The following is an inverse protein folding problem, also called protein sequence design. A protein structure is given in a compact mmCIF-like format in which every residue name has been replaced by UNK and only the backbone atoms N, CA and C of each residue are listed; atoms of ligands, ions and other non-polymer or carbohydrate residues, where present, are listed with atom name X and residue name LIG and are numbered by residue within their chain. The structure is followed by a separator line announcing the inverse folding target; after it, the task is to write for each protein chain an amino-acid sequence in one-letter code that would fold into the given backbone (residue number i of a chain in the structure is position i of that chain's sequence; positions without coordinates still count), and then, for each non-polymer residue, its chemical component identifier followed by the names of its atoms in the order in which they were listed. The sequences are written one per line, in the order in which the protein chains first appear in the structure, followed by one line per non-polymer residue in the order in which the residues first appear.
data_IF_326576596765
#
_entry.id   IF_326576596765
#
_cell.length_a   1.000
_cell.length_b   1.000
_cell.length_c   1.000
_cell.angle_alpha   90.00
_cell.angle_beta   90.00
_cell.angle_gamma   90.00
#
_symmetry.space_group_name_H-M   'P 1'
#
loop_
_entity.id
_entity.type
_entity.pdbx_description
1 polymer ?
#
# COMPACT_ATOMS: atom_id res chain seq x y z
N UNK A 1 4.81 31.15 2.50
CA UNK A 1 3.37 30.47 2.98
C UNK A 1 3.86 29.23 3.66
N UNK A 2 3.13 28.79 4.61
CA UNK A 2 3.25 27.47 4.72
C UNK A 2 3.21 26.34 3.69
N UNK A 3 2.43 26.51 2.78
CA UNK A 3 2.21 25.84 1.66
C UNK A 3 3.55 26.07 0.45
N UNK A 4 4.31 27.08 1.07
CA UNK A 4 6.00 27.40 0.13
C UNK A 4 6.58 26.37 0.45
N UNK A 5 6.83 26.10 2.29
CA UNK A 5 8.19 25.53 2.91
C UNK A 5 7.19 24.39 2.66
N UNK A 6 5.93 23.35 2.45
CA UNK A 6 6.33 22.01 2.39
C UNK A 6 6.32 21.64 0.85
N UNK A 7 6.20 22.54 -0.12
CA UNK A 7 6.88 22.39 -1.59
C UNK A 7 8.08 22.24 -1.10
N UNK A 8 9.10 23.22 -0.98
CA UNK A 8 10.51 23.12 -0.59
C UNK A 8 10.73 21.51 -0.48
N UNK A 9 10.18 21.09 0.95
CA UNK A 9 10.43 20.37 1.31
C UNK A 9 10.26 18.55 1.00
N UNK A 10 8.97 18.69 0.15
CA UNK A 10 8.56 17.75 -0.83
C UNK A 10 9.70 17.39 -1.57
N UNK A 11 10.20 18.51 -2.62
CA UNK A 11 11.47 18.82 -3.51
C UNK A 11 12.80 18.50 -3.40
N UNK A 12 12.83 18.95 -2.18
CA UNK A 12 14.41 18.82 -1.67
C UNK A 12 14.16 18.17 -0.57
N UNK A 13 13.44 17.09 0.03
CA UNK A 13 13.21 16.32 1.12
C UNK A 13 14.29 15.22 1.06
N UNK A 14 14.36 14.15 1.89
CA UNK A 14 15.56 12.96 1.84
C UNK A 14 15.30 12.08 0.71
N UNK A 15 16.22 12.60 -0.11
CA UNK A 15 16.65 11.86 -1.33
C UNK A 15 17.29 10.02 -0.76
N UNK A 16 17.70 10.18 0.12
CA UNK A 16 18.46 8.81 1.10
C UNK A 16 17.57 8.44 1.86
N UNK A 17 16.72 7.07 1.52
CA UNK A 17 16.03 6.50 2.48
C UNK A 17 14.55 6.34 2.12
N UNK A 18 13.90 6.77 1.58
CA UNK A 18 12.86 6.15 0.84
C UNK A 18 12.71 4.43 0.70
N UNK A 19 11.84 4.28 1.54
CA UNK A 19 11.20 2.46 1.40
C UNK A 19 11.25 2.34 0.37
N UNK A 20 11.68 0.94 -0.57
CA UNK A 20 11.31 0.45 -1.50
C UNK A 20 9.61 0.50 -1.99
N UNK A 21 9.82 1.25 -2.92
CA UNK A 21 7.97 0.99 -3.43
C UNK A 21 7.49 2.31 -3.63
N UNK A 22 8.29 3.32 -2.80
CA UNK A 22 7.54 4.92 -2.53
C UNK A 22 8.26 5.28 -4.30
N UNK A 23 7.59 5.54 -4.93
CA UNK A 23 8.04 6.50 -6.40
C UNK A 23 7.78 8.19 -6.18
N UNK A 24 8.85 8.91 -6.15
CA UNK A 24 9.19 9.84 -6.53
C UNK A 24 9.39 10.39 -7.79
N UNK A 25 8.25 11.37 -8.19
CA UNK A 25 8.51 11.79 -9.25
C UNK A 25 8.90 13.13 -9.66
N UNK A 26 9.82 13.89 -8.49
CA UNK A 26 10.64 14.45 -8.67
C UNK A 26 12.15 14.48 -9.25
N UNK A 27 13.08 15.12 -10.16
CA UNK A 27 13.74 14.58 -11.08
C UNK A 27 14.98 15.06 -10.11
N UNK A 28 15.87 14.34 -9.79
CA UNK A 28 17.02 14.83 -9.50
C UNK A 28 17.88 16.09 -9.69
N UNK A 29 17.77 17.17 -8.62
CA UNK A 29 18.45 18.71 -8.63
C UNK A 29 17.46 19.25 -9.25
N UNK A 30 15.83 18.54 -9.13
CA UNK A 30 14.62 19.61 -9.42
C UNK A 30 14.65 20.50 -8.22
N UNK A 31 14.23 22.42 -8.45
CA UNK A 31 13.97 22.47 -7.21
C UNK A 31 12.62 23.46 -7.07
N UNK A 32 12.01 24.08 -6.12
CA UNK A 32 10.56 24.62 -5.98
C UNK A 32 11.42 26.23 -6.10
N UNK A 33 10.96 27.16 -7.08
CA UNK A 33 11.46 28.45 -7.24
C UNK A 33 10.82 29.42 -6.19
N UNK A 34 9.58 28.97 -5.82
CA UNK A 34 8.65 29.79 -5.15
C UNK A 34 7.82 29.93 -5.87
N UNK A 35 7.21 31.39 -5.40
CA UNK A 35 5.65 31.87 -6.13
C UNK A 35 5.96 33.24 -6.82
N UNK A 36 5.15 33.17 -8.09
CA UNK A 36 5.60 34.18 -8.84
C UNK A 36 4.21 34.24 -9.77
N UNK A 37 4.09 35.86 -9.58
CA UNK A 37 2.62 36.00 -9.97
C UNK A 37 1.37 35.10 -9.50
N UNK A 38 1.71 34.66 -8.55
CA UNK A 38 0.15 33.94 -8.08
C UNK A 38 -0.09 31.99 -8.53
N UNK A 39 1.66 31.66 -8.91
CA UNK A 39 1.86 30.71 -9.53
C UNK A 39 3.19 29.94 -8.55
N UNK A 40 2.80 28.56 -8.32
CA UNK A 40 4.22 27.94 -7.61
C UNK A 40 5.18 27.05 -8.87
N UNK A 41 6.17 27.57 -8.96
CA UNK A 41 6.72 27.67 -9.62
C UNK A 41 7.86 26.70 -9.44
N UNK A 42 8.43 25.70 -10.43
CA UNK A 42 8.98 24.31 -10.59
C UNK A 42 10.36 24.69 -11.57
N UNK A 43 11.27 24.19 -11.50
CA UNK A 43 12.49 23.98 -12.03
C UNK A 43 13.18 22.46 -12.29
N UNK A 44 13.66 21.79 -13.64
CA UNK A 44 14.53 20.75 -13.42
C UNK A 44 13.58 19.90 -13.46
N UNK A 45 12.23 19.82 -13.94
CA UNK A 45 11.36 18.90 -14.22
C UNK A 45 11.16 18.31 -15.60
N UNK A 46 12.15 19.19 -16.28
CA UNK A 46 11.92 18.85 -18.50
C UNK A 46 12.22 17.37 -18.84
N UNK A 47 12.41 16.25 -17.83
CA UNK A 47 12.24 15.20 -18.35
C UNK A 47 10.96 13.97 -18.09
N UNK A 48 10.36 14.89 -17.37
CA UNK A 48 9.20 13.99 -17.15
C UNK A 48 8.66 13.84 -18.37
N UNK A 49 7.77 12.89 -18.55
CA UNK A 49 6.62 12.79 -19.08
C UNK A 49 5.36 13.07 -18.72
N UNK A 50 4.09 12.95 -19.76
CA UNK A 50 2.93 13.54 -19.80
C UNK A 50 2.16 13.23 -18.12
N UNK A 51 2.42 11.72 -17.88
CA UNK A 51 1.51 10.97 -16.99
C UNK A 51 2.38 10.98 -15.27
N UNK A 52 4.05 11.49 -15.69
CA UNK A 52 4.75 12.20 -14.52
C UNK A 52 4.47 13.35 -14.14
N UNK A 53 4.27 13.87 -15.03
CA UNK A 53 3.73 15.50 -14.67
C UNK A 53 2.67 15.54 -14.11
N UNK A 54 2.06 14.87 -14.53
CA UNK A 54 0.16 14.49 -13.66
C UNK A 54 0.47 14.35 -12.69
N UNK A 55 1.11 13.48 -12.13
CA UNK A 55 1.39 12.81 -10.78
C UNK A 55 1.74 13.80 -9.63
N UNK A 56 3.22 14.19 -10.72
CA UNK A 56 3.48 15.50 -9.75
C UNK A 56 2.93 16.39 -9.22
N UNK A 57 1.91 17.34 -10.93
CA UNK A 57 0.89 17.82 -10.45
C UNK A 57 0.14 17.69 -8.93
N UNK A 58 -0.45 16.50 -9.06
CA UNK A 58 -1.11 15.72 -7.30
C UNK A 58 -0.61 16.37 -6.94
N UNK A 59 0.64 15.76 -6.62
CA UNK A 59 1.17 15.74 -5.29
C UNK A 59 0.93 17.21 -4.91
N UNK A 60 1.04 18.32 -5.79
CA UNK A 60 1.65 19.41 -5.38
C UNK A 60 0.25 19.79 -4.81
N UNK A 61 -0.75 19.38 -5.70
CA UNK A 61 -2.52 20.01 -4.98
C UNK A 61 -2.57 19.80 -3.89
N UNK A 62 -2.47 18.47 -3.46
CA UNK A 62 -3.15 17.73 -2.54
C UNK A 62 -1.98 17.76 -1.12
N UNK A 63 -0.26 18.70 -1.69
CA UNK A 63 -0.29 19.19 -0.52
C UNK A 63 -0.67 20.61 -0.19
N UNK A 64 -0.53 21.73 -1.24
CA UNK A 64 -1.21 22.62 -1.05
C UNK A 64 -2.69 22.75 -0.53
N UNK A 65 -3.72 22.00 -0.59
CA UNK A 65 -5.22 21.57 0.09
C UNK A 65 -5.03 21.39 1.18
N UNK A 66 -4.30 20.32 1.43
CA UNK A 66 -3.81 19.55 3.17
C UNK A 66 -3.21 20.80 3.86
N UNK A 67 -2.38 21.79 3.30
CA UNK A 67 -1.87 22.85 3.70
C UNK A 67 -3.04 24.28 4.43
N UNK A 68 -3.97 23.50 3.90
CA UNK A 68 -5.43 24.75 4.13
C UNK A 68 -5.03 26.07 2.53
N UNK A 69 -4.14 25.70 1.98
CA UNK A 69 -3.93 26.93 0.78
C UNK A 69 -5.16 26.69 0.05
N UNK A 70 -6.07 27.81 -0.53
CA UNK A 70 -7.03 27.86 -1.69
C UNK A 70 -6.47 27.74 -2.76
N UNK A 71 -7.39 27.10 -3.47
CA UNK A 71 -7.23 26.62 -4.89
C UNK A 71 -7.93 27.97 -6.07
N UNK A 72 -8.12 27.38 -7.15
CA UNK A 72 -6.71 26.72 -7.96
C UNK A 72 -5.66 27.00 -7.72
N UNK A 73 -5.02 25.97 -8.02
CA UNK A 73 -2.92 26.15 -8.02
C UNK A 73 -2.64 26.20 -9.82
N UNK A 74 -1.78 26.97 -9.36
CA UNK A 74 -1.25 27.48 -10.77
C UNK A 74 0.32 26.64 -11.06
N UNK A 75 0.74 25.44 -11.25
CA UNK A 75 1.87 24.61 -11.29
C UNK A 75 2.76 25.07 -12.69
N UNK A 76 3.31 25.62 -12.89
CA UNK A 76 4.03 25.74 -13.87
C UNK A 76 5.61 24.99 -13.45
N UNK A 77 5.76 23.80 -14.94
CA UNK A 77 6.96 23.09 -14.65
C UNK A 77 8.10 23.85 -15.77
N UNK A 78 9.19 24.28 -15.59
CA UNK A 78 10.21 24.98 -16.13
C UNK A 78 9.42 25.76 -17.34
N UNK A 79 8.58 26.90 -16.68
CA UNK A 79 7.84 27.42 -16.96
C UNK A 79 6.61 27.42 -18.41
N UNK A 80 6.34 26.23 -18.29
CA UNK A 80 5.06 25.64 -18.93
C UNK A 80 4.29 24.92 -17.53
N UNK A 81 2.52 25.62 -17.83
CA UNK A 81 2.03 25.24 -16.83
C UNK A 81 1.43 23.87 -17.28
N UNK A 82 1.20 22.89 -16.36
CA UNK A 82 0.45 22.01 -16.10
C UNK A 82 -1.33 22.08 -16.52
N UNK A 83 -1.68 23.08 -16.36
CA UNK A 83 -3.37 23.29 -16.18
C UNK A 83 -3.64 23.56 -17.71
N UNK A 84 -5.03 22.37 -18.02
CA UNK A 84 -5.29 23.54 -19.08
C UNK A 84 -6.57 24.79 -19.01
N UNK A 85 -5.59 25.46 -19.32
CA UNK A 85 -6.62 26.89 -18.77
C UNK A 85 -6.03 27.83 -18.09
N UNK A 86 -6.46 28.87 -18.05
CA UNK A 86 -5.79 30.15 -17.23
C UNK A 86 -6.27 29.76 -15.60
N UNK A 87 -7.47 29.03 -15.26
CA UNK A 87 -7.82 28.70 -13.93
C UNK A 87 -6.78 27.79 -13.02
N UNK A 88 -5.99 27.35 -13.52
CA UNK A 88 -5.03 26.83 -12.61
C UNK A 88 -5.89 24.85 -12.07
N UNK A 89 -5.04 24.36 -11.77
CA UNK A 89 -5.24 22.93 -11.07
C UNK A 89 -6.12 22.69 -9.69
N UNK A 90 -7.26 22.26 -9.56
CA UNK A 90 -8.12 21.93 -8.38
C UNK A 90 -7.87 20.36 -7.80
N UNK A 91 -8.28 20.44 -6.94
CA UNK A 91 -8.37 18.86 -6.19
C UNK A 91 -9.57 17.97 -7.27
N UNK A 92 -10.52 18.94 -7.78
CA UNK A 92 -10.95 17.70 -8.50
C UNK A 92 -10.44 17.18 -10.06
N UNK A 93 -9.92 18.09 -10.42
CA UNK A 93 -8.75 17.77 -11.82
C UNK A 93 -7.86 16.77 -11.59
N UNK A 94 -7.29 16.50 -10.12
CA UNK A 94 -6.34 15.16 -9.69
C UNK A 94 -7.07 14.14 -8.50
N UNK A 95 -8.27 14.19 -8.92
CA UNK A 95 -9.33 13.82 -7.69
C UNK A 95 -8.71 12.14 -7.74
N UNK A 96 -8.30 11.48 -8.89
CA UNK A 96 -7.88 10.28 -8.81
C UNK A 96 -6.69 9.65 -8.49
N UNK A 97 -5.92 10.79 -7.90
CA UNK A 97 -4.90 10.84 -7.04
C UNK A 97 -4.77 11.16 -5.49
N UNK A 98 -6.47 11.33 -5.16
CA UNK A 98 -6.66 11.86 -3.70
C UNK A 98 -6.32 11.00 -3.00
N UNK A 99 -5.29 11.13 -2.02
CA UNK A 99 -4.59 10.39 -1.52
C UNK A 99 -5.57 9.64 0.18
N UNK A 100 -6.48 10.82 0.33
CA UNK A 100 -7.84 10.43 1.16
C UNK A 100 -8.60 9.19 -0.22
N UNK A 101 -8.88 8.74 -0.88
CA UNK A 101 -9.49 7.75 -1.62
C UNK A 101 -9.24 6.42 -1.08
N UNK A 102 -7.97 6.09 -0.84
CA UNK A 102 -7.80 5.27 0.73
C UNK A 102 -7.82 5.07 1.60
N UNK A 103 -8.65 6.39 2.15
CA UNK A 103 -9.20 6.22 3.38
C UNK A 103 -10.78 6.52 3.29
N UNK A 104 -11.15 7.08 2.08
CA UNK A 104 -12.42 6.77 1.49
C UNK A 104 -13.40 5.58 1.29
N UNK A 105 -12.72 4.65 1.10
CA UNK A 105 -12.83 2.94 1.20
C UNK A 105 -12.36 3.08 2.29
N UNK A 106 -12.97 3.00 3.59
CA UNK A 106 -12.23 1.98 4.76
C UNK A 106 -11.72 0.81 3.96
N UNK A 107 -10.46 0.92 4.23
CA UNK A 107 -10.22 -1.23 3.91
C UNK A 107 -10.81 -1.38 5.06
N UNK A 108 -11.76 -2.44 4.90
CA UNK A 108 -12.88 -3.41 5.50
C UNK A 108 -11.74 -3.78 6.93
N UNK A 109 -12.37 -3.20 7.81
CA UNK A 109 -11.46 -3.58 8.86
C UNK A 109 -11.31 -5.42 9.37
N UNK A 110 -10.57 -5.97 9.21
CA UNK A 110 -10.97 -7.47 9.47
C UNK A 110 -10.78 -7.94 11.08
N UNK A 111 -11.61 -9.09 10.94
CA UNK A 111 -11.07 -9.67 12.80
C UNK A 111 -11.18 -10.75 13.10
N UNK A 112 -10.64 -11.60 13.58
CA UNK A 112 -10.38 -13.01 13.54
C UNK A 112 -11.14 -13.43 14.75
N UNK A 113 -12.24 -14.42 14.97
CA UNK A 113 -13.14 -14.92 16.45
C UNK A 113 -13.35 -16.45 15.97
N UNK A 114 -13.17 -17.11 17.20
CA UNK A 114 -13.45 -18.93 16.94
C UNK A 114 -13.26 -19.20 16.17
N UNK A 115 -11.75 -18.92 14.92
CA UNK A 115 -11.19 -19.73 14.11
C UNK A 115 -12.00 -19.04 12.54
N UNK A 116 -12.50 -17.90 12.48
CA UNK A 116 -13.23 -17.78 11.52
C UNK A 116 -13.08 -16.50 10.95
N UNK A 117 -12.19 -15.85 9.78
CA UNK A 117 -12.27 -14.27 9.57
C UNK A 117 -13.67 -13.28 9.34
N UNK A 118 -14.11 -12.41 9.54
CA UNK A 118 -15.05 -11.57 9.44
C UNK A 118 -14.21 -10.42 8.88
N UNK A 119 -15.31 -9.63 8.61
CA UNK A 119 -14.81 -8.24 7.53
C UNK A 119 -16.21 -7.35 8.51
N UNK A 120 -15.32 -6.30 8.78
CA UNK A 120 -15.93 -5.87 9.18
C UNK A 120 -16.39 -3.92 9.17
N UNK A 121 -18.05 -4.00 8.54
CA UNK A 121 -17.59 -2.24 7.77
C UNK A 121 -18.58 -1.65 9.53
N UNK A 122 -18.72 -0.26 8.55
CA UNK A 122 -19.22 0.75 9.86
C UNK A 122 -20.70 0.47 10.32
N UNK A 123 -21.52 -0.55 9.84
CA UNK A 123 -22.70 -0.99 10.26
C UNK A 123 -22.54 -2.85 10.68
N UNK A 124 -22.06 -3.27 10.04
CA UNK A 124 -22.11 -4.59 9.85
C UNK A 124 -20.53 -5.17 9.98
N UNK A 125 -21.04 -6.60 10.72
CA UNK A 125 -19.46 -7.42 10.51
C UNK A 125 -20.34 -9.12 9.76
N UNK A 126 -19.65 -9.48 9.16
CA UNK A 126 -19.90 -10.22 8.20
C UNK A 126 -18.60 -11.69 7.89
N UNK A 127 -19.13 -12.88 7.57
CA UNK A 127 -18.59 -13.98 7.65
C UNK A 127 -17.41 -13.23 6.43
N UNK A 128 -16.23 -13.37 6.23
CA UNK A 128 -15.01 -13.53 4.79
C UNK A 128 -15.71 -14.43 4.56
N UNK A 129 -15.71 -14.14 3.13
CA UNK A 129 -16.36 -15.46 2.14
C UNK A 129 -15.37 -16.23 1.71
N UNK A 130 -16.10 -17.74 1.81
CA UNK A 130 -14.98 -18.99 1.16
C UNK A 130 -14.46 -19.65 1.79
N UNK A 131 -13.18 -19.81 2.37
CA UNK A 131 -12.52 -21.19 3.27
C UNK A 131 -12.12 -19.54 4.58
N UNK A 132 -12.09 -18.72 4.50
CA UNK A 132 -11.69 -17.48 5.17
C UNK A 132 -13.07 -17.53 6.50
N UNK A 133 -14.08 -18.24 6.05
CA UNK A 133 -15.02 -17.96 7.29
C UNK A 133 -15.61 -18.94 7.36
N UNK A 134 -15.06 -19.99 6.90
CA UNK A 134 -15.73 -21.27 7.06
C UNK A 134 -15.46 -21.83 8.72
N UNK A 135 -16.93 -22.92 8.89
CA UNK A 135 -17.00 -22.66 10.58
C UNK A 135 -15.67 -24.56 10.56
N UNK A 136 -14.95 -24.69 9.89
CA UNK A 136 -14.31 -25.67 9.78
C UNK A 136 -12.56 -24.62 9.68
N UNK A 137 -12.54 -23.53 9.42
CA UNK A 137 -11.39 -22.82 8.70
C UNK A 137 -10.33 -23.03 9.60
N UNK A 138 -10.93 -22.70 11.19
CA UNK A 138 -9.63 -23.12 12.39
C UNK A 138 -8.42 -22.15 12.12
N UNK A 139 -8.80 -21.03 12.15
CA UNK A 139 -7.69 -19.79 11.82
C UNK A 139 -6.98 -19.46 13.36
N UNK A 140 -6.19 -19.53 13.39
CA UNK A 140 -5.17 -18.96 14.36
C UNK A 140 -4.33 -17.60 14.53
N UNK A 141 -4.50 -17.29 12.99
CA UNK A 141 -3.98 -16.10 12.77
C UNK A 141 -4.10 -15.87 10.99
N UNK A 142 -3.36 -14.38 10.77
CA UNK A 142 -4.42 -13.95 9.44
C UNK A 142 -3.26 -12.54 9.03
N UNK A 143 -2.90 -12.46 8.04
CA UNK A 143 -2.77 -10.81 7.37
C UNK A 143 -3.36 -10.67 6.25
N UNK A 144 -3.69 -9.25 5.99
CA UNK A 144 -4.17 -8.99 4.62
C UNK A 144 -4.06 -7.72 3.78
N UNK A 145 -3.38 -7.84 2.81
CA UNK A 145 -2.66 -7.28 2.07
C UNK A 145 -3.41 -5.70 2.13
N UNK A 146 -2.64 -4.70 1.54
CA UNK A 146 -2.87 -3.55 1.77
C UNK A 146 -4.32 -3.26 0.60
N UNK A 147 -4.56 -3.93 -0.58
CA UNK A 147 -5.70 -4.02 -1.42
C UNK A 147 -6.78 -4.61 -0.74
N UNK A 148 -6.31 -5.56 -0.34
CA UNK A 148 -7.55 -6.37 0.74
C UNK A 148 -7.66 -7.57 -0.10
N UNK A 149 -7.29 -8.07 -1.51
CA UNK A 149 -7.70 -8.92 -1.75
C UNK A 149 -6.96 -10.40 -1.59
N UNK A 150 -5.83 -9.94 -0.98
CA UNK A 150 -4.77 -11.26 -0.92
C UNK A 150 -4.97 -11.64 0.70
N UNK A 151 -5.18 -12.68 1.56
CA UNK A 151 -5.56 -13.34 2.77
C UNK A 151 -4.24 -14.42 2.96
N UNK A 152 -3.03 -14.22 3.69
CA UNK A 152 -2.54 -15.17 4.33
C UNK A 152 -2.75 -15.43 5.93
N UNK A 153 -2.84 -16.67 6.54
CA UNK A 153 -3.60 -17.33 7.36
C UNK A 153 -3.04 -18.58 8.03
N UNK A 154 -2.61 -18.16 9.15
CA UNK A 154 -2.13 -19.74 9.93
C UNK A 154 -3.34 -20.92 10.22
N UNK A 155 -3.64 -21.69 9.71
CA UNK A 155 -4.54 -22.96 9.86
C UNK A 155 -3.66 -23.52 10.97
N UNK A 156 -4.36 -24.52 12.13
CA UNK A 156 -3.85 -25.24 13.09
C UNK A 156 -4.85 -26.50 13.17
N UNK A 157 -4.48 -27.61 12.73
CA UNK A 157 -5.04 -28.71 13.33
C UNK A 157 -4.32 -29.71 14.14
N UNK A 158 -5.05 -30.90 14.60
CA UNK A 158 -4.71 -31.89 15.52
C UNK A 158 -4.37 -31.33 16.66
N UNK A 159 -3.67 -32.04 17.31
CA UNK A 159 -3.84 -32.15 19.18
C UNK A 159 -2.60 -32.58 19.36
N UNK A 160 -1.77 -31.96 20.51
CA UNK A 160 -0.24 -32.31 21.27
C UNK A 160 0.57 -33.06 20.22
N UNK A 161 1.02 -33.93 20.17
CA UNK A 161 2.33 -34.30 19.41
C UNK A 161 1.66 -34.17 17.46
N UNK A 162 0.27 -34.32 17.18
CA UNK A 162 -0.04 -34.18 15.92
C UNK A 162 -0.54 -33.09 15.33
N UNK A 163 0.25 -31.92 16.54
CA UNK A 163 -0.45 -30.82 15.92
C UNK A 163 0.65 -30.43 14.91
N UNK A 164 -0.30 -29.53 13.73
CA UNK A 164 0.49 -29.11 12.42
C UNK A 164 -0.52 -27.49 12.19
N UNK A 165 0.71 -26.68 11.73
CA UNK A 165 0.28 -25.47 11.62
C UNK A 165 0.42 -25.72 9.95
N UNK A 166 0.25 -24.67 9.35
CA UNK A 166 -0.16 -24.11 7.83
C UNK A 166 -0.15 -22.97 7.48
N UNK A 167 0.13 -22.21 6.66
CA UNK A 167 -0.36 -21.21 6.08
C UNK A 167 -0.88 -21.82 4.70
N UNK A 168 -2.41 -20.75 4.92
CA UNK A 168 -3.18 -20.91 4.06
C UNK A 168 -2.85 -19.36 2.66
N UNK A 169 -2.64 -19.71 1.44
CA UNK A 169 -2.74 -18.46 1.07
C UNK A 169 -3.63 -18.23 -0.22
N UNK A 170 -4.57 -17.35 -0.59
CA UNK A 170 -5.28 -16.97 -1.70
C UNK A 170 -6.17 -15.85 -1.53
N UNK A 171 -6.79 -15.91 -2.74
CA UNK A 171 -7.64 -14.07 -2.85
C UNK A 171 -8.40 -14.24 -1.76
N UNK A 172 -9.16 -13.02 -1.12
CA UNK A 172 -10.10 -13.13 -0.31
C UNK A 172 -11.40 -13.75 -0.54
N UNK A 173 -12.05 -13.43 -2.55
CA UNK A 173 -12.74 -14.40 -2.92
C UNK A 173 -13.01 -15.59 -3.71
N UNK A 174 -11.60 -16.14 -3.31
CA UNK A 174 -11.10 -17.07 -4.40
C UNK A 174 -11.10 -18.63 -3.48
N UNK A 175 -10.11 -19.49 -3.83
CA UNK A 175 -9.84 -20.63 -3.52
C UNK A 175 -8.22 -20.33 -2.84
N UNK A 176 -7.92 -21.24 -1.96
CA UNK A 176 -6.97 -21.44 -1.00
C UNK A 176 -6.18 -22.33 -1.27
N UNK A 177 -4.62 -21.90 -1.28
CA UNK A 177 -3.76 -23.14 -1.64
C UNK A 177 -2.76 -23.11 -0.23
N UNK A 178 -2.24 -24.20 0.29
CA UNK A 178 -1.43 -24.61 0.82
C UNK A 178 -0.16 -24.20 0.85
N UNK A 179 0.64 -23.18 1.62
CA UNK A 179 1.96 -22.11 1.12
C UNK A 179 3.01 -22.53 1.82
N UNK A 180 2.77 -23.33 3.25
CA UNK A 180 3.69 -23.75 3.71
C UNK A 180 3.27 -24.65 5.23
N UNK A 181 4.28 -25.81 5.55
CA UNK A 181 3.58 -26.93 6.68
C UNK A 181 4.61 -26.86 7.60
N UNK A 182 4.24 -26.94 9.05
CA UNK A 182 4.92 -26.67 9.89
C UNK A 182 4.54 -27.16 10.98
N UNK A 183 5.48 -27.78 12.38
CA UNK A 183 4.80 -27.86 13.86
C UNK A 183 4.45 -26.77 14.10
N UNK A 184 5.03 -25.63 14.26
CA UNK A 184 4.07 -24.49 14.59
C UNK A 184 4.88 -23.26 13.39
N UNK A 185 3.74 -22.15 13.07
CA UNK A 185 4.04 -20.97 12.71
C UNK A 185 3.61 -19.65 13.11
N UNK A 186 4.14 -18.54 13.24
CA UNK A 186 3.96 -17.10 13.52
C UNK A 186 3.02 -16.63 12.45
N UNK A 187 2.50 -15.69 12.81
CA UNK A 187 1.37 -14.87 12.28
C UNK A 187 2.20 -14.61 10.78
N UNK A 188 1.77 -14.94 10.04
CA UNK A 188 2.21 -14.38 8.36
C UNK A 188 2.33 -12.88 8.45
N UNK A 189 3.33 -12.62 7.64
CA UNK A 189 3.31 -10.58 7.54
C UNK A 189 3.58 -10.48 6.20
N UNK A 190 2.72 -9.98 4.90
CA UNK A 190 2.66 -10.18 3.46
C UNK A 190 3.43 -8.64 3.43
N UNK A 191 4.20 -8.92 2.49
CA UNK A 191 5.12 -7.43 1.68
C UNK A 191 3.89 -6.55 1.12
N UNK A 192 3.88 -4.96 0.91
CA UNK A 192 3.53 -4.17 0.32
C UNK A 192 2.41 -4.82 -0.94
N UNK A 193 2.97 -5.39 -1.89
CA UNK A 193 2.68 -5.99 -3.38
C UNK A 193 2.00 -7.20 -2.91
N UNK A 194 2.02 -7.97 -1.64
CA UNK A 194 1.53 -9.15 -1.53
C UNK A 194 2.64 -10.35 -2.29
N UNK A 195 3.23 -10.26 -2.85
CA UNK A 195 4.16 -10.86 -3.76
C UNK A 195 5.12 -11.68 -2.79
N UNK A 196 4.95 -11.57 -1.64
CA UNK A 196 5.49 -12.80 -0.72
C UNK A 196 4.82 -12.50 1.03
N UNK A 197 5.56 -13.39 1.68
CA UNK A 197 4.98 -12.80 3.55
C UNK A 197 6.52 -13.24 3.98
N UNK A 198 6.47 -13.18 4.97
CA UNK A 198 7.24 -13.83 6.13
C UNK A 198 6.85 -14.39 7.47
N UNK A 199 7.60 -15.00 7.77
CA UNK A 199 6.96 -15.96 9.33
C UNK A 199 8.04 -16.57 9.97
N UNK A 200 7.57 -17.11 11.19
CA UNK A 200 8.53 -17.85 12.00
C UNK A 200 8.10 -19.22 11.92
N UNK A 201 9.31 -19.82 11.02
CA UNK A 201 8.84 -21.68 11.67
C UNK A 201 9.36 -21.88 12.72
N UNK A 202 8.87 -22.71 13.37
CA UNK A 202 9.08 -23.70 14.98
C UNK A 202 9.79 -22.95 15.58
N UNK A 203 9.26 -21.43 15.80
CA UNK A 203 9.92 -20.43 16.88
C UNK A 203 11.46 -19.89 16.80
N UNK A 204 11.99 -20.70 15.36
CA UNK A 204 13.41 -19.76 15.73
C UNK A 204 13.78 -19.55 14.14
N UNK A 205 13.43 -20.13 13.31
CA UNK A 205 13.32 -19.59 11.74
C UNK A 205 12.76 -18.38 11.14
N UNK A 206 13.52 -17.29 10.42
CA UNK A 206 12.87 -16.49 9.75
C UNK A 206 12.49 -16.93 8.44
N UNK A 207 11.52 -17.53 7.64
CA UNK A 207 11.08 -17.56 6.16
C UNK A 207 10.19 -16.83 5.54
N UNK A 208 10.47 -16.02 4.33
CA UNK A 208 10.63 -15.62 3.95
C UNK A 208 10.00 -16.50 2.32
N UNK A 209 8.57 -16.57 2.17
CA UNK A 209 7.94 -17.18 1.43
C UNK A 209 7.16 -16.39 0.05
N UNK A 210 8.00 -16.95 -1.31
CA UNK A 210 7.48 -15.64 -2.37
C UNK A 210 6.56 -16.50 -2.76
N UNK A 211 5.69 -15.55 -3.72
CA UNK A 211 4.01 -15.75 -4.58
C UNK A 211 4.75 -15.93 -5.73
N UNK A 212 5.08 -16.98 -6.69
CA UNK A 212 5.41 -17.23 -7.87
C UNK A 212 3.71 -16.99 -8.64
N UNK A 213 4.00 -15.47 -9.40
CA UNK A 213 2.66 -15.10 -10.37
C UNK A 213 2.44 -16.18 -11.53
N UNK A 214 3.37 -17.05 -12.10
CA UNK A 214 3.50 -17.11 -13.15
C UNK A 214 2.99 -18.90 -13.03
N UNK A 215 3.63 -19.51 -12.16
CA UNK A 215 3.24 -21.22 -11.50
C UNK A 215 2.40 -21.68 -10.45
N UNK A 216 2.10 -20.51 -9.60
CA UNK A 216 1.45 -20.67 -8.53
C UNK A 216 3.02 -21.22 -7.21
N UNK A 217 3.47 -21.57 -7.94
CA UNK A 217 4.98 -22.16 -7.38
C UNK A 217 5.32 -21.04 -6.16
N UNK A 218 5.39 -21.55 -4.76
CA UNK A 218 6.46 -20.79 -3.79
C UNK A 218 7.72 -21.28 -3.58
N UNK A 219 8.71 -20.39 -3.51
CA UNK A 219 10.00 -20.58 -3.24
C UNK A 219 10.08 -19.78 -1.68
N UNK A 220 10.69 -20.74 -1.03
CA UNK A 220 11.32 -20.71 0.78
C UNK A 220 12.96 -20.02 0.52
N UNK A 221 13.13 -19.10 1.08
CA UNK A 221 14.08 -18.82 1.56
C UNK A 221 14.48 -18.52 3.30
N UNK A 222 15.10 -19.52 3.59
CA UNK A 222 15.87 -19.46 5.25
C UNK A 222 16.36 -18.60 5.61
N UNK A 223 16.76 -17.93 6.64
CA UNK A 223 17.40 -17.25 7.02
C UNK A 223 17.96 -17.62 8.03
N UNK A 224 19.42 -18.60 7.53
CA UNK A 224 20.39 -18.67 9.23
C UNK A 224 20.41 -17.40 9.66
N UNK A 225 21.01 -17.70 11.35
CA UNK A 225 20.97 -16.99 12.51
C UNK A 225 21.70 -16.33 12.26
#
# INVERSE_FOLDING_TARGET
STGSALLSLMVEGPQRGIAPGVVNEVPEGAVFSGMKDGAYTFIGFGELNADQRHRFAAQVVWTLARAGEAGPYRVPLDGVPLEIGQAGLSVEDVAEFNPNVGVGSLSPLYALSNGQLYVVSSDRVDLAPGRWGAQDAQLESADISATGDVVAAVQTTGEGDDKKSQVLLGPLNGETTTALERRTLSRPSLEYDASAFWTVLDGTTIARVSRSRATGEMSQIEGDK
#
